data_IF_358445443222
#
_entry.id   IF_358445443222
#
_cell.length_a   1.000
_cell.length_b   1.000
_cell.length_c   1.000
_cell.angle_alpha   90.00
_cell.angle_beta   90.00
_cell.angle_gamma   90.00
#
_symmetry.space_group_name_H-M   'P 1'
#
loop_
_entity.id
_entity.type
_entity.pdbx_description
1 polymer ?
#
# COMPACT_ATOMS: atom_id res chain seq x y z
N UNK A 1 7.33 5.98 3.42
CA UNK A 1 6.49 6.64 4.50
C UNK A 1 5.76 7.98 4.58
N UNK A 2 4.69 8.45 5.01
CA UNK A 2 4.41 9.55 4.56
C UNK A 2 5.20 10.48 5.89
N UNK A 3 5.99 11.39 4.64
CA UNK A 3 6.84 12.18 5.42
C UNK A 3 6.03 13.75 6.03
N UNK A 4 6.99 14.40 6.93
CA UNK A 4 6.44 15.19 8.38
C UNK A 4 6.27 16.37 7.54
N UNK A 5 6.32 16.80 6.51
CA UNK A 5 6.40 17.60 5.39
C UNK A 5 4.67 17.78 4.95
N UNK A 6 3.13 17.98 5.26
CA UNK A 6 1.97 18.43 4.92
C UNK A 6 2.02 19.60 4.29
N UNK A 7 3.25 20.51 3.65
CA UNK A 7 3.14 21.50 3.27
C UNK A 7 2.90 21.14 1.56
N UNK A 8 1.74 20.52 1.19
CA UNK A 8 0.78 20.29 -0.17
C UNK A 8 1.51 19.42 -0.45
N UNK A 9 0.92 17.95 0.22
CA UNK A 9 0.78 16.61 -0.33
C UNK A 9 -0.86 16.88 -1.10
N UNK A 10 -1.00 15.84 -2.31
CA UNK A 10 -1.62 16.00 -3.00
C UNK A 10 -1.70 14.68 -3.48
N UNK A 11 -3.06 13.97 -4.13
CA UNK A 11 -3.81 12.83 -4.27
C UNK A 11 -4.04 12.63 -5.93
N UNK A 12 -3.64 12.36 -6.70
CA UNK A 12 -3.50 12.02 -8.33
C UNK A 12 -4.64 10.76 -8.43
N UNK A 13 -5.64 10.86 -8.62
CA UNK A 13 -6.95 9.69 -9.16
C UNK A 13 -7.37 9.81 -10.35
N UNK A 14 -7.36 7.83 -10.69
CA UNK A 14 -7.77 8.00 -12.45
C UNK A 14 -6.56 8.20 -13.01
N UNK A 15 -5.80 8.20 -12.98
CA UNK A 15 -3.80 8.31 -14.08
C UNK A 15 -4.19 7.28 -14.52
N UNK A 16 -3.59 6.98 -15.69
CA UNK A 16 -3.16 5.86 -16.48
C UNK A 16 -1.29 6.01 -16.34
N UNK A 17 -1.00 7.35 -16.89
CA UNK A 17 0.43 7.60 -16.82
C UNK A 17 1.15 7.48 -15.32
N UNK A 18 2.22 7.47 -15.12
CA UNK A 18 2.92 8.20 -13.86
C UNK A 18 2.95 9.34 -13.89
N UNK A 19 3.08 10.26 -12.67
CA UNK A 19 3.20 11.51 -11.99
C UNK A 19 4.10 12.18 -13.01
N UNK A 20 5.17 11.69 -13.67
CA UNK A 20 5.81 12.37 -14.51
C UNK A 20 5.40 12.88 -15.90
N UNK A 21 5.01 12.12 -16.48
CA UNK A 21 4.37 12.01 -18.00
C UNK A 21 3.08 13.23 -17.78
N UNK A 22 2.17 13.39 -16.34
CA UNK A 22 1.02 13.48 -16.47
C UNK A 22 -0.56 13.42 -16.75
N UNK A 23 -1.27 12.84 -16.20
CA UNK A 23 -2.59 12.29 -17.03
C UNK A 23 -3.48 13.42 -17.35
N UNK A 24 -3.73 14.12 -18.79
CA UNK A 24 -4.93 14.73 -18.68
C UNK A 24 -6.97 14.61 -17.96
N UNK A 25 -6.39 13.32 -17.42
CA UNK A 25 -7.82 12.88 -17.20
C UNK A 25 -7.55 12.69 -15.40
N UNK A 26 -6.36 12.88 -14.97
CA UNK A 26 -6.42 12.53 -13.45
C UNK A 26 -7.58 13.62 -12.76
N UNK A 27 -7.80 13.37 -11.63
CA UNK A 27 -8.22 14.03 -10.34
C UNK A 27 -7.09 14.62 -9.79
N UNK A 28 -6.55 15.68 -9.14
CA UNK A 28 -5.99 16.16 -8.22
C UNK A 28 -6.65 16.87 -7.36
N UNK A 29 -6.33 16.12 -5.77
CA UNK A 29 -6.69 16.78 -4.99
C UNK A 29 -6.05 16.98 -3.55
N UNK A 30 -6.16 18.29 -2.90
CA UNK A 30 -5.21 18.19 -1.68
C UNK A 30 -5.48 17.51 -1.00
N UNK A 31 -4.28 16.59 -0.06
CA UNK A 31 -4.87 16.08 1.69
C UNK A 31 -4.63 17.33 2.50
N UNK A 32 -5.40 16.50 3.35
CA UNK A 32 -6.04 17.98 4.42
C UNK A 32 -5.57 17.25 5.65
N UNK A 33 -5.75 15.75 6.12
CA UNK A 33 -5.06 15.16 7.26
C UNK A 33 -4.44 13.97 6.80
N UNK A 34 -4.05 13.57 7.99
CA UNK A 34 -3.05 12.09 7.52
C UNK A 34 -3.34 11.04 9.08
N UNK A 35 -3.49 10.24 8.84
CA UNK A 35 -3.86 9.19 9.84
C UNK A 35 -2.60 7.87 9.56
N UNK A 36 -2.00 7.74 10.35
CA UNK A 36 -1.37 6.30 10.75
C UNK A 36 -1.49 5.42 11.75
N UNK A 37 -1.56 4.32 10.94
CA UNK A 37 -1.60 3.63 11.93
C UNK A 37 -1.01 3.61 13.64
N UNK A 38 -1.57 3.53 14.69
CA UNK A 38 -1.13 3.68 15.98
C UNK A 38 0.28 3.15 15.80
N UNK A 39 0.08 1.06 16.16
CA UNK A 39 0.56 0.31 16.22
C UNK A 39 2.03 -0.07 15.01
N UNK A 40 1.82 1.60 13.86
CA UNK A 40 2.28 1.07 12.76
C UNK A 40 4.51 0.52 13.27
N UNK A 41 5.13 0.06 13.35
CA UNK A 41 6.22 -0.76 13.53
C UNK A 41 7.00 -0.60 12.24
N UNK A 42 8.14 0.51 11.99
CA UNK A 42 8.83 0.18 11.14
C UNK A 42 10.07 -0.46 11.23
N UNK A 43 10.01 -1.66 11.98
CA UNK A 43 11.28 -2.25 12.09
C UNK A 43 11.04 -3.80 11.57
N UNK A 44 9.45 -3.83 11.69
CA UNK A 44 8.85 -4.95 11.55
C UNK A 44 7.65 -4.96 10.14
N UNK A 45 7.35 -3.90 9.58
CA UNK A 45 6.70 -3.79 8.86
C UNK A 45 5.48 -4.01 9.21
N UNK A 46 5.01 -3.91 10.17
CA UNK A 46 3.66 -4.45 10.71
C UNK A 46 2.69 -3.09 10.81
N UNK A 47 1.09 -2.83 10.65
CA UNK A 47 0.46 -2.13 10.78
C UNK A 47 0.73 -0.87 9.68
N UNK A 48 1.89 -1.32 8.34
CA UNK A 48 1.91 -0.21 7.32
C UNK A 48 0.49 0.24 7.10
N UNK A 49 0.16 1.12 7.60
CA UNK A 49 -0.86 1.50 6.71
C UNK A 49 -1.26 3.36 7.40
N UNK A 50 -1.92 4.07 6.39
CA UNK A 50 -2.07 5.20 6.69
C UNK A 50 -3.39 5.44 5.82
N UNK A 51 -4.58 6.59 6.51
CA UNK A 51 -5.65 6.93 5.79
C UNK A 51 -5.07 8.18 5.35
N UNK A 52 -5.41 8.97 4.06
CA UNK A 52 -5.48 10.41 3.73
C UNK A 52 -6.80 10.79 3.51
N UNK A 53 -6.95 11.99 4.10
CA UNK A 53 -8.43 12.65 4.36
C UNK A 53 -8.12 13.88 3.17
N UNK A 54 -9.31 13.76 1.86
CA UNK A 54 -9.32 14.31 0.92
C UNK A 54 -9.64 15.70 0.84
N UNK A 55 -9.43 16.78 0.60
CA UNK A 55 -10.61 18.52 0.67
C UNK A 55 -11.81 18.16 -0.16
N UNK A 56 -11.72 17.33 -0.44
CA UNK A 56 -13.02 17.35 -1.52
C UNK A 56 -13.36 15.80 -1.66
N UNK A 57 -14.36 14.90 -1.76
CA UNK A 57 -14.65 14.07 -1.98
C UNK A 57 -14.16 13.84 -3.55
N UNK A 58 -13.38 12.36 -3.79
CA UNK A 58 -13.22 12.54 -5.67
C UNK A 58 -14.60 12.04 -6.37
N UNK A 59 -14.39 12.09 -7.69
CA UNK A 59 -16.09 11.68 -8.68
C UNK A 59 -15.26 10.36 -9.13
N UNK A 60 -14.66 9.98 -8.36
CA UNK A 60 -13.92 8.35 -9.16
C UNK A 60 -14.69 7.24 -7.74
N UNK A 61 -15.20 6.58 -8.45
CA UNK A 61 -15.90 5.19 -7.57
C UNK A 61 -14.66 4.57 -6.78
N UNK A 62 -14.53 4.33 -5.30
CA UNK A 62 -13.68 3.79 -4.82
C UNK A 62 -14.21 1.98 -5.34
N UNK A 63 -12.68 1.32 -5.06
CA UNK A 63 -12.78 0.05 -4.97
C UNK A 63 -13.63 -0.44 -3.35
N UNK A 64 -13.83 -1.62 -3.53
CA UNK A 64 -14.14 -2.35 -2.02
C UNK A 64 -13.49 -2.49 -1.24
N UNK A 65 -13.29 -2.91 0.16
CA UNK A 65 -12.32 -3.38 1.18
C UNK A 65 -12.97 -4.48 0.75
N UNK A 66 -12.08 -5.32 1.55
CA UNK A 66 -12.76 -7.17 2.15
C UNK A 66 -13.07 -6.91 3.42
N UNK A 67 -14.36 -8.36 3.34
CA UNK A 67 -14.85 -8.64 4.88
C UNK A 67 -13.54 -8.71 5.71
N UNK A 68 -14.10 -8.95 7.37
CA UNK A 68 -13.29 -9.21 8.24
C UNK A 68 -13.11 -10.66 8.52
N UNK A 69 -14.17 -11.28 7.52
CA UNK A 69 -13.75 -12.66 7.84
C UNK A 69 -12.30 -13.14 6.71
N UNK A 70 -11.77 -12.75 6.45
CA UNK A 70 -10.74 -12.90 5.56
C UNK A 70 -11.03 -13.85 4.09
N UNK A 71 -11.97 -13.66 3.78
CA UNK A 71 -12.35 -14.93 2.73
C UNK A 71 -12.02 -14.87 1.36
N UNK A 72 -11.40 -13.23 0.95
CA UNK A 72 -11.04 -13.39 -0.15
C UNK A 72 -9.60 -13.27 -0.24
N UNK A 73 -8.90 -13.46 1.02
CA UNK A 73 -7.43 -13.54 0.96
C UNK A 73 -6.93 -14.49 1.26
N UNK A 74 -8.16 -15.91 1.14
CA UNK A 74 -7.07 -17.01 1.44
C UNK A 74 -5.98 -17.57 0.49
N UNK A 75 -4.78 -18.44 1.37
CA UNK A 75 -4.16 -19.12 0.82
C UNK A 75 -4.36 -19.81 -0.65
N UNK A 76 -3.65 -19.45 -1.92
CA UNK A 76 -3.85 -20.21 -3.02
C UNK A 76 -4.22 -19.47 -4.05
N UNK A 77 -5.34 -18.16 -2.94
CA UNK A 77 -5.84 -17.30 -4.24
C UNK A 77 -4.84 -16.74 -5.19
N UNK A 78 -5.59 -16.41 -6.49
CA UNK A 78 -4.47 -15.74 -7.28
C UNK A 78 -5.27 -13.73 -7.00
N UNK A 79 -4.38 -12.86 -6.70
CA UNK A 79 -4.54 -11.46 -6.92
C UNK A 79 -3.78 -10.56 -7.32
N UNK A 80 -4.55 -9.49 -7.97
CA UNK A 80 -3.42 -8.83 -8.76
C UNK A 80 -2.85 -7.22 -8.40
N UNK A 81 -1.56 -6.63 -8.15
CA UNK A 81 -1.15 -5.95 -7.58
C UNK A 81 -1.21 -4.83 -8.83
N UNK A 82 -1.74 -3.63 -8.46
CA UNK A 82 -1.40 -2.47 -9.85
C UNK A 82 -0.23 -1.65 -9.65
N UNK A 83 0.43 -0.68 -10.39
CA UNK A 83 1.36 0.05 -9.79
C UNK A 83 2.13 0.85 -11.17
N UNK A 84 2.88 1.57 -10.91
CA UNK A 84 3.88 2.17 -11.79
C UNK A 84 5.70 2.17 -11.28
N UNK A 85 5.57 1.26 -10.63
CA UNK A 85 7.15 1.19 -9.93
C UNK A 85 8.02 0.33 -11.15
N UNK A 86 8.81 0.31 -10.24
CA UNK A 86 9.91 0.05 -11.13
C UNK A 86 9.78 -1.39 -11.98
N UNK A 87 10.24 -1.78 -13.24
CA UNK A 87 9.79 -2.65 -13.90
C UNK A 87 10.74 -3.33 -14.69
N UNK A 88 12.42 -2.66 -14.43
CA UNK A 88 13.30 -2.94 -14.92
C UNK A 88 14.82 -2.29 -14.02
N UNK A 89 15.55 -2.94 -13.54
CA UNK A 89 16.76 -2.11 -12.82
C UNK A 89 16.71 -0.76 -13.12
N UNK A 90 16.65 0.62 -12.45
CA UNK A 90 16.53 1.45 -12.55
C UNK A 90 15.62 2.29 -13.63
N UNK A 91 14.44 1.73 -13.81
CA UNK A 91 13.43 2.03 -14.82
C UNK A 91 11.78 1.87 -14.25
N UNK A 92 11.68 2.88 -14.11
CA UNK A 92 10.22 3.04 -13.78
C UNK A 92 8.61 2.74 -14.53
N UNK A 93 7.87 2.75 -14.69
CA UNK A 93 6.92 2.00 -15.88
C UNK A 93 6.06 3.76 -16.14
N UNK A 94 5.97 3.78 -17.31
CA UNK A 94 5.13 4.96 -17.54
C UNK A 94 4.11 5.02 -17.61
N UNK A 95 3.35 4.11 -17.74
CA UNK A 95 1.83 3.42 -17.66
C UNK A 95 1.66 2.25 -16.61
N UNK A 96 0.60 2.58 -16.40
CA UNK A 96 -0.25 1.14 -15.20
C UNK A 96 0.26 -0.07 -15.61
N UNK A 97 1.10 -0.68 -14.40
CA UNK A 97 1.30 -1.51 -14.83
C UNK A 97 0.04 -3.14 -14.06
N UNK A 98 0.18 -3.88 -14.05
CA UNK A 98 -0.56 -5.30 -13.12
C UNK A 98 0.43 -6.20 -13.16
N UNK A 99 0.15 -7.45 -12.19
CA UNK A 99 0.98 -8.28 -12.19
C UNK A 99 0.02 -9.33 -11.38
N UNK A 100 -0.30 -10.62 -11.93
CA UNK A 100 -1.01 -11.61 -11.08
C UNK A 100 -0.27 -12.36 -10.48
N UNK A 101 0.10 -12.18 -8.60
CA UNK A 101 0.42 -13.00 -7.88
C UNK A 101 -0.44 -13.63 -6.95
N UNK A 102 -0.09 -14.64 -6.57
CA UNK A 102 -0.28 -15.93 -5.29
C UNK A 102 -0.22 -15.72 -4.05
N UNK A 103 -1.42 -15.19 -3.10
CA UNK A 103 -1.26 -15.34 -2.11
C UNK A 103 -0.96 -16.68 -1.59
N UNK A 104 0.11 -16.55 -0.52
CA UNK A 104 0.69 -18.02 0.17
C UNK A 104 0.57 -18.13 1.71
N UNK A 105 0.44 -19.60 2.16
CA UNK A 105 0.17 -19.72 3.42
C UNK A 105 0.87 -18.99 4.49
N UNK A 106 -0.31 -18.92 5.63
CA UNK A 106 0.37 -17.71 6.53
C UNK A 106 2.05 -18.45 7.22
N UNK A 107 1.84 -19.87 7.28
CA UNK A 107 3.46 -20.42 7.63
C UNK A 107 4.70 -20.25 7.33
N UNK A 108 4.11 -20.32 5.65
CA UNK A 108 5.40 -19.93 4.54
C UNK A 108 5.50 -18.34 4.41
N UNK A 109 4.58 -17.61 5.02
CA UNK A 109 4.63 -15.93 4.86
C UNK A 109 5.54 -15.95 6.23
N UNK A 110 5.46 -16.24 7.37
CA UNK A 110 6.09 -16.74 8.25
C UNK A 110 7.64 -16.42 8.48
N UNK A 111 8.39 -16.56 7.36
CA UNK A 111 9.75 -17.19 6.98
C UNK A 111 10.35 -15.70 6.36
N UNK A 112 9.25 -14.16 6.17
CA UNK A 112 9.71 -13.35 5.91
C UNK A 112 9.05 -12.28 6.82
N UNK A 113 7.42 -12.75 7.24
CA UNK A 113 6.97 -11.56 8.09
C UNK A 113 6.82 -12.16 9.26
N UNK A 114 7.07 -10.99 10.97
CA UNK A 114 6.89 -11.38 11.55
C UNK A 114 5.79 -11.72 12.57
N UNK A 115 5.03 -11.26 11.84
CA UNK A 115 3.11 -11.08 12.16
C UNK A 115 2.62 -11.34 11.28
N UNK A 116 1.36 -12.46 11.21
CA UNK A 116 0.93 -12.98 10.06
C UNK A 116 -0.73 -12.77 10.37
N UNK A 117 -1.05 -12.09 11.04
CA UNK A 117 -2.55 -11.64 11.60
C UNK A 117 -2.33 -10.48 10.84
N UNK A 118 -1.68 -9.56 10.76
CA UNK A 118 -1.37 -8.46 10.00
C UNK A 118 -0.20 -8.37 8.68
N UNK A 119 0.03 -9.25 8.48
CA UNK A 119 0.90 -9.11 7.13
C UNK A 119 0.26 -10.40 6.35
N UNK A 120 -0.16 -9.78 5.01
CA UNK A 120 -0.24 -11.38 4.11
C UNK A 120 1.21 -11.21 3.01
N UNK A 121 1.26 -12.58 2.76
CA UNK A 121 2.55 -12.25 1.33
C UNK A 121 2.07 -13.42 0.25
N UNK A 122 2.40 -12.63 -0.76
CA UNK A 122 2.10 -13.28 -1.96
C UNK A 122 3.44 -13.17 -3.47
N UNK A 123 3.26 -13.89 -4.08
CA UNK A 123 4.38 -14.48 -4.81
C UNK A 123 4.03 -15.48 -6.03
N UNK A 124 4.24 -15.20 -7.01
CA UNK A 124 4.27 -16.66 -7.76
C UNK A 124 5.34 -17.16 -8.69
N UNK A 125 6.30 -16.33 -9.62
CA UNK A 125 7.53 -16.81 -10.18
C UNK A 125 8.60 -15.29 -9.51
N UNK A 126 9.75 -16.17 -9.97
CA UNK A 126 10.94 -15.06 -9.56
C UNK A 126 10.64 -13.60 -10.26
N UNK A 127 10.44 -12.37 -9.87
CA UNK A 127 10.31 -11.37 -10.89
C UNK A 127 8.83 -10.64 -10.61
N UNK A 128 8.32 -11.41 -10.33
CA UNK A 128 6.40 -11.17 -9.87
C UNK A 128 6.05 -10.58 -9.22
N UNK A 129 5.59 -9.31 -8.63
CA UNK A 129 5.39 -8.60 -8.04
C UNK A 129 5.58 -7.46 -7.67
N UNK A 130 5.61 -6.17 -6.44
CA UNK A 130 5.40 -4.90 -6.53
C UNK A 130 7.02 -4.47 -7.01
N UNK A 131 7.25 -3.48 -7.04
CA UNK A 131 9.07 -3.22 -6.68
C UNK A 131 9.07 -1.69 -6.20
N UNK A 132 10.19 -1.29 -6.00
CA UNK A 132 10.61 0.60 -5.69
C UNK A 132 9.38 1.08 -6.74
N UNK A 133 9.18 2.09 -5.70
CA UNK A 133 7.73 3.13 -6.28
C UNK A 133 6.33 2.60 -6.22
N UNK A 134 5.90 1.10 -5.70
CA UNK A 134 5.13 1.01 -5.56
C UNK A 134 4.49 0.52 -3.98
N UNK A 135 5.34 0.95 -3.36
CA UNK A 135 4.77 0.84 -1.70
C UNK A 135 3.58 1.78 -1.41
N UNK A 136 2.52 1.28 -0.52
CA UNK A 136 1.40 1.62 -0.94
C UNK A 136 0.47 0.92 -2.08
N UNK A 137 0.52 0.14 -3.03
CA UNK A 137 0.08 0.10 -4.12
C UNK A 137 -1.04 -0.97 -3.52
N UNK A 138 -2.18 -1.11 -4.08
CA UNK A 138 -3.49 -1.91 -3.69
C UNK A 138 -3.06 -3.92 -4.41
N UNK A 139 -3.37 -4.69 -3.33
CA UNK A 139 -3.41 -6.10 -3.45
C UNK A 139 -4.94 -6.30 -3.99
N UNK A 140 -5.35 -6.60 -4.98
CA UNK A 140 -6.91 -7.06 -5.33
C UNK A 140 -7.09 -8.27 -5.73
N UNK A 141 -8.15 -9.31 -5.14
CA UNK A 141 -8.59 -10.29 -5.36
C UNK A 141 -9.77 -9.94 -4.79
N UNK A 142 -10.77 -10.78 -6.00
CA UNK A 142 -12.27 -10.79 -6.24
C UNK A 142 -12.96 -9.46 -6.57
N UNK A 143 -12.24 -8.48 -6.70
CA UNK A 143 -12.72 -7.36 -6.99
C UNK A 143 -12.78 -6.61 -5.27
N UNK A 144 -11.92 -6.48 -4.45
CA UNK A 144 -11.87 -6.09 -3.22
C UNK A 144 -10.52 -6.14 -3.32
N UNK A 145 -10.09 -4.62 -2.24
CA UNK A 145 -8.48 -4.76 -1.61
C UNK A 145 -8.43 -6.08 -0.56
N UNK A 146 -7.45 -6.69 -0.74
CA UNK A 146 -7.28 -7.53 0.38
C UNK A 146 -6.03 -6.87 0.88
N UNK A 147 -4.96 -6.29 0.65
CA UNK A 147 -3.72 -6.40 1.01
C UNK A 147 -2.92 -4.86 0.28
N UNK A 148 -2.17 -3.95 0.90
CA UNK A 148 -1.47 -3.22 0.98
C UNK A 148 0.00 -3.35 0.74
N UNK A 149 0.96 -2.86 -0.50
CA UNK A 149 2.10 -3.15 -0.38
C UNK A 149 2.81 -2.83 0.58
N UNK A 150 3.80 -3.95 1.07
CA UNK A 150 4.31 -2.72 2.33
C UNK A 150 6.04 -2.68 2.17
N UNK A 151 6.39 -4.14 2.18
CA UNK A 151 7.66 -4.22 2.15
C UNK A 151 8.67 -5.68 1.59
N UNK A 152 9.79 -6.01 1.06
CA UNK A 152 10.16 -6.67 -0.04
C UNK A 152 11.09 -7.53 0.62
N UNK A 153 11.28 -8.72 0.86
CA UNK A 153 12.21 -9.75 1.76
C UNK A 153 13.46 -9.63 0.91
N UNK A 154 14.66 -9.66 1.28
CA UNK A 154 15.68 -10.06 1.06
C UNK A 154 16.28 -8.67 0.55
N UNK A 155 17.84 -8.29 -0.56
CA UNK A 155 18.27 -6.77 -0.30
C UNK A 155 17.71 -6.10 -1.08
N UNK A 156 18.05 -4.92 -1.22
CA UNK A 156 17.18 -3.63 -2.00
C UNK A 156 16.61 -3.53 -3.27
N UNK A 157 17.94 -4.22 -4.11
CA UNK A 157 17.71 -4.44 -5.52
C UNK A 157 16.81 -5.49 -6.13
N UNK A 158 16.52 -6.75 -5.29
CA UNK A 158 15.87 -7.87 -5.14
C UNK A 158 14.54 -7.66 -5.52
N UNK A 159 13.56 -7.21 -6.03
CA UNK A 159 12.29 -6.84 -6.46
C UNK A 159 11.66 -8.13 -6.79
N UNK A 160 10.94 -8.50 -5.96
CA UNK A 160 10.05 -10.09 -6.07
C UNK A 160 10.80 -11.37 -6.65
N UNK A 161 12.18 -11.01 -5.93
CA UNK A 161 12.32 -12.31 -6.14
C UNK A 161 11.78 -13.75 -4.84
N UNK A 162 11.37 -12.99 -4.01
CA UNK A 162 10.51 -13.49 -2.60
C UNK A 162 9.34 -13.04 -2.51
N UNK A 163 8.37 -13.92 -2.36
CA UNK A 163 7.00 -13.35 -1.97
C UNK A 163 7.10 -11.89 -1.34
N UNK A 164 6.40 -10.96 -1.74
CA UNK A 164 6.26 -9.62 -1.36
C UNK A 164 5.37 -9.71 -0.10
N UNK A 165 5.64 -8.84 1.32
CA UNK A 165 4.53 -8.51 2.40
C UNK A 165 3.34 -7.18 1.68
N UNK A 166 2.42 -7.34 2.27
CA UNK A 166 1.26 -6.87 2.18
C UNK A 166 0.63 -6.67 3.48
N UNK A 167 0.32 -5.46 4.13
CA UNK A 167 -0.53 -4.95 4.67
C UNK A 167 -1.70 -6.15 4.86
N UNK A 168 -2.12 -7.01 5.89
CA UNK A 168 -3.93 -7.30 5.59
C UNK A 168 -4.61 -6.35 5.96
N UNK A 169 -5.69 -6.17 5.19
CA UNK A 169 -6.53 -5.36 5.02
C UNK A 169 -8.07 -5.66 5.74
N UNK A 170 -8.36 -6.96 6.17
CA UNK A 170 -9.30 -7.41 7.18
C UNK A 170 -8.70 -7.12 8.37
N UNK A 171 -7.44 -7.67 8.75
CA UNK A 171 -7.36 -7.06 9.96
C UNK A 171 -7.30 -5.93 10.71
N UNK A 172 -7.49 -4.81 9.63
CA UNK A 172 -8.05 -3.27 9.51
C UNK A 172 -9.01 -2.39 9.74
N UNK A 173 -10.03 -3.36 9.58
CA UNK A 173 -11.42 -2.49 9.44
C UNK A 173 -11.74 -1.90 10.38
N UNK A 174 -11.63 -2.44 11.76
CA UNK A 174 -11.43 -1.83 13.09
C UNK A 174 -10.70 0.04 13.12
N UNK A 175 -9.82 0.16 12.67
CA UNK A 175 -8.89 1.16 12.43
C UNK A 175 -9.18 2.09 11.61
N UNK A 176 -9.78 1.30 10.12
CA UNK A 176 -9.97 2.38 9.10
C UNK A 176 -11.68 2.63 9.38
N UNK A 177 -12.68 1.83 10.20
CA UNK A 177 -13.93 2.48 10.63
C UNK A 177 -13.90 3.50 11.54
N UNK A 178 -12.97 3.72 12.64
CA UNK A 178 -12.38 4.53 13.34
C UNK A 178 -12.46 5.86 12.62
N UNK A 179 -11.74 6.29 12.19
CA UNK A 179 -11.14 6.99 11.25
C UNK A 179 -11.99 7.67 10.53
N UNK A 180 -12.92 6.80 9.93
CA UNK A 180 -13.84 7.17 8.76
C UNK A 180 -15.14 8.11 9.03
N UNK A 181 -15.40 7.47 10.68
CA UNK A 181 -16.46 7.86 11.90
C UNK A 181 -15.82 9.32 12.17
N UNK A 182 -15.24 9.52 12.01
CA UNK A 182 -14.34 10.67 12.68
C UNK A 182 -13.57 10.73 14.25
N UNK A 183 -12.88 9.43 14.51
CA UNK A 183 -12.12 9.37 15.17
C UNK A 183 -10.45 9.81 14.43
N UNK A 184 -10.21 9.74 15.99
CA UNK A 184 -8.70 11.02 15.73
C UNK A 184 -7.08 9.86 15.91
N UNK A 185 -7.82 8.53 15.91
CA UNK A 185 -6.63 7.11 16.08
C UNK A 185 -5.55 7.87 14.96
N UNK A 186 -4.36 7.97 15.65
CA UNK A 186 -3.28 7.87 14.90
C UNK A 186 -3.11 9.17 13.91
N UNK A 187 -3.67 10.55 14.17
CA UNK A 187 -3.83 11.49 13.52
C UNK A 187 -2.21 12.52 13.68
N UNK A 188 -1.53 12.46 12.52
CA UNK A 188 -0.57 13.04 12.53
C UNK A 188 0.05 14.33 11.76
N UNK A 189 -1.01 15.30 11.25
CA UNK A 189 -1.34 16.27 10.59
C UNK A 189 -0.67 17.50 11.41
N UNK A 190 -0.29 17.61 12.37
CA UNK A 190 0.31 18.78 12.83
C UNK A 190 1.95 18.41 14.43
N UNK A 191 2.07 16.96 13.68
CA UNK A 191 3.78 16.52 14.54
C UNK A 191 4.33 16.88 14.06
N UNK A 192 5.68 17.43 14.95
CA UNK A 192 7.24 17.72 15.01
C UNK A 192 7.78 16.61 14.60
N UNK A 193 9.00 16.78 13.92
CA UNK A 193 10.29 15.50 13.88
C UNK A 193 10.88 15.24 15.37
N UNK A 194 10.71 14.01 15.45
CA UNK A 194 11.86 13.51 15.83
C UNK A 194 13.01 12.50 15.06
N UNK A 195 13.69 12.91 14.83
CA UNK A 195 15.07 12.07 14.11
C UNK A 195 14.80 10.35 13.68
N UNK A 196 14.56 10.34 12.49
CA UNK A 196 15.03 9.41 11.69
C UNK A 196 14.70 9.32 9.91
N UNK A 197 15.46 8.57 9.80
CA UNK A 197 16.13 8.81 7.92
C UNK A 197 14.79 8.59 7.34
N UNK A 198 14.23 9.58 6.41
CA UNK A 198 12.97 9.57 5.63
C UNK A 198 13.81 9.02 4.20
N UNK A 199 13.26 7.52 4.16
CA UNK A 199 13.28 6.87 2.55
C UNK A 199 12.05 7.79 1.55
N UNK A 200 12.45 8.07 0.73
CA UNK A 200 11.72 8.83 -0.20
C UNK A 200 9.93 7.80 -1.04
N UNK A 201 9.28 9.08 -0.43
CA UNK A 201 7.61 8.52 -1.41
C UNK A 201 7.96 9.67 -2.22
N UNK A 202 7.56 9.02 -3.81
CA UNK A 202 7.26 10.39 -4.67
C UNK A 202 6.32 9.09 -5.54
N UNK A 203 5.00 9.93 -5.53
CA UNK A 203 3.92 9.93 -6.49
C UNK A 203 3.21 8.62 -6.67
#
# INVERSE_FOLDING_TARGET
CLGWYTFDLHVSLGGQKNKDQGSQKSERIRAVEAFRHPMYNSTWYTYDVALIKLEKPSTHKPVRLTGADGSDAKAGTMATVFGWGEVSKEKYADSLQSVAVKIIPDDECGKYAIDTDVTLCAGTERGKGFCGGDNGAPLISNGVVVGIASALPGEVNDCSELPAMYTRVSHLLDYINDVVNGGSTGNVTDSPPTNEHIAELIQ
#
